data_IF_054534459675
#
_entry.id   IF_054534459675
#
_cell.length_a   1.000
_cell.length_b   1.000
_cell.length_c   1.000
_cell.angle_alpha   90.00
_cell.angle_beta   90.00
_cell.angle_gamma   90.00
#
_symmetry.space_group_name_H-M   'P 1'
#
loop_
_entity.id
_entity.type
_entity.pdbx_description
1 polymer ?
#
# COMPACT_ATOMS: atom_id res chain seq x y z
N UNK A 1 -1.61 -6.10 23.20
CA UNK A 1 -0.75 -6.43 24.40
C UNK A 1 -1.68 -7.38 25.36
N UNK A 2 -0.72 -8.10 25.59
CA UNK A 2 -1.09 -9.00 26.67
C UNK A 2 -1.58 -8.67 27.72
N UNK A 3 -1.54 -6.95 28.44
CA UNK A 3 -2.31 -6.58 29.85
C UNK A 3 -3.89 -5.99 29.59
N UNK A 4 -4.38 -5.77 28.54
CA UNK A 4 -5.58 -5.90 28.32
C UNK A 4 -6.49 -7.06 27.76
N UNK A 5 -6.95 -8.04 28.71
CA UNK A 5 -7.44 -9.06 27.93
C UNK A 5 -8.82 -8.73 27.20
N UNK A 6 -9.58 -7.74 27.34
CA UNK A 6 -11.09 -7.93 26.52
C UNK A 6 -10.59 -6.84 25.27
N UNK A 7 -9.69 -6.05 25.85
CA UNK A 7 -8.95 -5.09 23.83
C UNK A 7 -8.56 -6.27 23.13
N UNK A 8 -7.65 -7.34 23.60
CA UNK A 8 -6.96 -8.56 22.78
C UNK A 8 -8.26 -9.03 22.01
N UNK A 9 -9.49 -9.73 23.11
CA UNK A 9 -10.27 -10.26 22.67
C UNK A 9 -11.37 -9.65 21.24
N UNK A 10 -11.75 -7.86 21.79
CA UNK A 10 -12.62 -7.32 20.69
C UNK A 10 -11.54 -7.09 19.30
N UNK A 11 -10.42 -7.08 19.45
CA UNK A 11 -9.27 -7.06 18.32
C UNK A 11 -9.40 -8.52 17.93
N UNK A 12 -9.40 -9.47 17.86
CA UNK A 12 -9.17 -10.71 17.53
C UNK A 12 -10.84 -10.91 16.74
N UNK A 13 -11.66 -10.82 17.62
CA UNK A 13 -13.01 -11.28 17.03
C UNK A 13 -12.96 -10.25 15.88
N UNK A 14 -13.17 -8.80 16.01
CA UNK A 14 -12.91 -8.19 14.74
C UNK A 14 -11.86 -8.58 13.29
N UNK A 15 -10.72 -8.87 13.73
CA UNK A 15 -9.76 -9.76 12.63
C UNK A 15 -10.45 -11.11 12.25
N UNK A 16 -11.20 -11.81 13.12
CA UNK A 16 -11.68 -13.16 12.99
C UNK A 16 -12.90 -12.88 11.53
N UNK A 17 -13.89 -11.90 11.88
CA UNK A 17 -14.72 -11.41 11.33
C UNK A 17 -14.31 -11.01 10.02
N UNK A 18 -13.28 -10.22 9.49
CA UNK A 18 -12.79 -10.25 8.55
C UNK A 18 -12.16 -10.99 7.73
N UNK A 19 -11.68 -12.19 8.33
CA UNK A 19 -10.69 -13.10 7.95
C UNK A 19 -12.19 -14.30 7.62
N UNK A 20 -12.88 -14.40 8.06
CA UNK A 20 -14.28 -15.25 7.46
C UNK A 20 -14.75 -14.72 6.07
N UNK A 21 -14.61 -13.05 5.56
CA UNK A 21 -14.59 -12.64 4.71
C UNK A 21 -13.56 -12.65 3.50
N UNK A 22 -12.33 -13.06 3.92
CA UNK A 22 -11.25 -13.67 2.99
C UNK A 22 -11.73 -14.52 2.64
N UNK A 23 -11.78 -15.70 3.58
CA UNK A 23 -11.72 -17.07 3.12
C UNK A 23 -13.51 -17.41 2.19
N UNK A 24 -14.34 -16.48 2.38
CA UNK A 24 -15.55 -17.03 1.73
C UNK A 24 -15.57 -16.07 0.29
N UNK A 25 -15.22 -15.10 0.66
CA UNK A 25 -14.79 -14.62 -0.96
C UNK A 25 -13.65 -15.88 -2.33
N UNK A 26 -12.62 -16.39 -1.45
CA UNK A 26 -12.01 -17.46 -2.27
C UNK A 26 -12.55 -18.41 -3.11
N UNK A 27 -12.56 -18.44 -4.54
CA UNK A 27 -13.41 -19.36 -5.11
C UNK A 27 -12.30 -20.82 -5.54
N UNK A 28 -11.52 -20.26 -5.06
CA UNK A 28 -10.19 -21.25 -6.05
C UNK A 28 -8.92 -21.35 -7.19
N UNK A 29 -8.32 -21.61 -7.27
CA UNK A 29 -7.57 -21.02 -8.19
C UNK A 29 -7.02 -20.16 -8.76
N UNK A 30 -6.86 -19.23 -7.39
CA UNK A 30 -6.47 -17.67 -7.33
C UNK A 30 -8.14 -16.42 -7.60
N UNK A 31 -9.25 -17.38 -8.21
CA UNK A 31 -9.94 -16.72 -8.04
C UNK A 31 -10.87 -16.36 -6.99
N UNK A 32 -11.27 -14.42 -7.19
CA UNK A 32 -11.87 -14.60 -5.39
C UNK A 32 -12.81 -13.26 -5.93
N UNK A 33 -14.15 -13.12 -5.56
CA UNK A 33 -14.70 -12.01 -5.48
C UNK A 33 -14.22 -11.16 -5.07
N UNK A 34 -13.73 -10.38 -5.86
CA UNK A 34 -13.44 -8.98 -5.38
C UNK A 34 -13.97 -7.70 -5.17
N UNK A 35 -15.26 -7.50 -5.53
CA UNK A 35 -16.01 -6.52 -5.58
C UNK A 35 -18.14 -6.92 -5.32
N UNK A 36 -18.31 -6.56 -4.74
CA UNK A 36 -19.83 -6.54 -4.79
C UNK A 36 -20.51 -5.28 -4.70
N UNK A 37 -21.34 -5.00 -6.00
CA UNK A 37 -21.42 -3.78 -6.51
C UNK A 37 -22.74 -3.98 -7.29
N UNK A 38 -23.43 -2.58 -7.74
CA UNK A 38 -24.09 -2.43 -8.61
C UNK A 38 -23.86 -1.78 -9.91
N UNK A 39 -24.49 -2.21 -10.87
CA UNK A 39 -23.85 -1.64 -12.47
C UNK A 39 -24.15 -0.04 -12.43
N UNK A 40 -25.03 0.13 -11.94
CA UNK A 40 -25.12 1.94 -11.51
C UNK A 40 -24.82 2.44 -9.99
N UNK A 41 -23.99 3.01 -10.45
CA UNK A 41 -23.00 4.02 -9.09
C UNK A 41 -24.18 4.41 -8.29
N UNK A 42 -25.42 5.19 -8.76
CA UNK A 42 -26.95 5.69 -8.41
C UNK A 42 -27.78 5.70 -9.53
N UNK A 43 -28.99 5.90 -9.27
CA UNK A 43 -30.20 6.44 -9.93
C UNK A 43 -30.71 7.48 -9.63
N UNK A 44 -30.26 8.27 -9.21
CA UNK A 44 -30.04 9.72 -8.80
C UNK A 44 -31.67 9.80 -7.35
N UNK A 45 -31.92 8.70 -7.14
CA UNK A 45 -32.96 8.82 -5.55
C UNK A 45 -31.66 8.86 -4.59
N UNK A 46 -32.21 9.43 -3.57
CA UNK A 46 -32.05 9.18 -1.84
C UNK A 46 -32.47 8.07 -1.92
N UNK A 47 -32.18 6.93 -2.11
CA UNK A 47 -32.82 5.16 -1.54
C UNK A 47 -31.68 4.84 -0.89
N UNK A 48 -33.05 3.39 -0.73
CA UNK A 48 -31.99 2.57 0.34
C UNK A 48 -31.37 1.31 -1.24
N UNK A 49 -30.43 0.77 -0.58
CA UNK A 49 -29.50 0.00 -1.27
C UNK A 49 -30.32 -1.06 -2.30
N UNK A 50 -32.03 -0.93 -2.16
CA UNK A 50 -32.38 -1.94 -3.02
C UNK A 50 -32.48 -1.44 -4.51
N UNK A 51 -32.72 -0.28 -4.83
CA UNK A 51 -32.96 1.11 -5.86
C UNK A 51 -32.23 0.80 -6.64
N UNK A 52 -30.64 0.57 -6.34
CA UNK A 52 -29.44 0.80 -7.63
C UNK A 52 -29.51 -0.47 -8.14
N UNK A 53 -29.97 -0.42 -9.09
CA UNK A 53 -29.46 -0.79 -10.69
C UNK A 53 -29.35 -2.53 -9.95
N UNK A 54 -28.87 -3.50 -10.76
CA UNK A 54 -28.69 -4.37 -10.74
C UNK A 54 -27.10 -4.86 -10.00
N UNK A 55 -27.36 -6.00 -9.05
CA UNK A 55 -26.12 -6.11 -8.34
C UNK A 55 -25.08 -6.84 -8.92
N UNK A 56 -24.03 -7.18 -8.69
CA UNK A 56 -23.10 -7.46 -9.70
C UNK A 56 -21.69 -8.18 -8.96
N UNK A 57 -21.38 -9.43 -8.94
CA UNK A 57 -20.31 -9.89 -8.41
C UNK A 57 -19.33 -9.59 -9.09
N UNK A 58 -17.98 -8.92 -8.99
CA UNK A 58 -16.52 -9.14 -10.05
C UNK A 58 -16.05 -10.29 -8.81
N UNK A 59 -15.71 -11.33 -10.16
CA UNK A 59 -14.78 -12.23 -9.93
C UNK A 59 -13.53 -12.43 -10.47
N UNK A 60 -12.13 -11.89 -10.14
CA UNK A 60 -11.30 -11.71 -10.45
C UNK A 60 -10.20 -12.59 -9.82
N UNK A 61 -8.90 -13.02 -10.78
CA UNK A 61 -8.05 -13.92 -10.58
C UNK A 61 -6.37 -13.05 -10.61
N UNK A 62 -6.37 -12.36 -9.74
CA UNK A 62 -5.27 -10.94 -10.35
C UNK A 62 -4.38 -10.91 -9.20
N UNK A 63 -2.80 -10.93 -9.34
CA UNK A 63 -1.93 -11.50 -8.84
C UNK A 63 -1.31 -10.77 -7.31
N UNK A 64 -1.74 -9.42 -7.59
CA UNK A 64 -1.72 -8.27 -6.73
C UNK A 64 -3.02 -8.54 -5.45
N UNK A 65 -3.87 -9.12 -5.69
CA UNK A 65 -5.19 -9.08 -4.48
C UNK A 65 -4.84 -10.54 -3.83
N UNK A 66 -4.00 -11.94 -4.69
CA UNK A 66 -3.58 -13.57 -3.65
C UNK A 66 -2.84 -13.01 -3.38
N UNK A 67 -1.74 -12.35 -3.74
CA UNK A 67 -0.05 -11.93 -3.01
C UNK A 67 -0.82 -11.12 -1.29
N UNK A 68 -1.38 -10.30 -1.49
CA UNK A 68 -2.26 -9.44 -0.08
C UNK A 68 -2.39 -10.05 0.78
N UNK A 69 -3.62 -10.98 0.04
CA UNK A 69 -4.66 -12.07 1.04
C UNK A 69 -3.16 -12.78 1.48
N UNK A 70 -2.56 -13.83 0.64
CA UNK A 70 -2.04 -14.78 0.99
C UNK A 70 -0.75 -14.39 2.10
N UNK A 71 -0.65 -12.65 2.23
CA UNK A 71 0.35 -12.79 3.41
C UNK A 71 -0.16 -12.25 5.23
N UNK A 72 -1.51 -11.81 4.47
CA UNK A 72 -2.54 -11.72 5.59
C UNK A 72 -2.98 -13.13 6.52
N UNK A 73 -3.48 -14.23 5.63
CA UNK A 73 -4.11 -15.25 5.67
C UNK A 73 -2.54 -15.84 6.60
N UNK A 74 -1.41 -15.80 6.18
CA UNK A 74 -0.04 -16.02 7.08
C UNK A 74 -0.23 -15.48 7.98
N UNK A 75 -0.44 -14.20 8.56
CA UNK A 75 -0.19 -13.67 9.43
C UNK A 75 -1.45 -13.88 10.98
N UNK A 76 -2.49 -14.46 9.97
CA UNK A 76 -3.54 -15.13 10.54
C UNK A 76 -3.47 -16.10 11.22
N UNK A 77 -2.81 -16.76 10.58
CA UNK A 77 -2.14 -17.96 10.91
C UNK A 77 -1.66 -18.00 12.21
N UNK A 78 -0.96 -17.33 11.82
CA UNK A 78 0.21 -17.63 13.41
C UNK A 78 -0.26 -16.83 14.67
N UNK A 79 -1.55 -15.80 14.47
CA UNK A 79 -2.23 -15.30 15.11
C UNK A 79 -3.41 -16.16 16.09
N UNK A 80 -3.87 -16.88 15.36
CA UNK A 80 -4.87 -18.24 15.52
C UNK A 80 -4.24 -19.22 16.28
N UNK A 81 -4.59 -18.53 18.07
CA UNK A 81 -3.94 -19.50 19.14
C UNK A 81 -4.48 -20.99 19.09
N UNK A 82 -5.86 -20.88 19.31
CA UNK A 82 -6.77 -21.93 20.25
C UNK A 82 -7.69 -22.56 18.88
N UNK A 83 -7.79 -22.68 17.93
CA UNK A 83 -8.36 -23.38 16.97
C UNK A 83 -7.42 -23.84 15.84
N UNK A 84 -6.72 -24.65 16.04
CA UNK A 84 -5.84 -25.95 15.18
C UNK A 84 -6.38 -25.82 13.89
N UNK A 85 -7.68 -26.43 13.28
CA UNK A 85 -8.31 -26.39 11.87
C UNK A 85 -8.01 -25.22 11.10
N UNK A 86 -8.39 -24.06 11.73
CA UNK A 86 -8.62 -22.75 11.11
C UNK A 86 -7.16 -22.54 10.72
N UNK A 87 -6.47 -22.46 11.84
CA UNK A 87 -4.74 -22.20 11.60
C UNK A 87 -4.19 -23.04 10.04
N UNK A 88 -4.53 -24.02 10.69
CA UNK A 88 -4.32 -25.06 9.47
C UNK A 88 -4.47 -24.73 7.89
N UNK A 89 -6.27 -24.12 8.22
CA UNK A 89 -6.71 -23.84 6.70
C UNK A 89 -5.68 -22.66 6.57
N UNK A 90 -5.75 -21.75 7.35
CA UNK A 90 -5.22 -20.27 6.58
C UNK A 90 -3.48 -20.49 6.44
N UNK A 91 -2.66 -21.65 7.08
CA UNK A 91 -1.65 -21.77 6.73
C UNK A 91 -1.12 -22.01 4.94
N UNK A 92 -2.73 -23.02 4.57
CA UNK A 92 -2.64 -24.02 3.63
C UNK A 92 -2.88 -22.96 2.40
N UNK A 93 -4.17 -22.53 2.11
CA UNK A 93 -4.55 -21.00 1.42
C UNK A 93 -3.64 -20.31 0.96
N UNK A 94 -2.72 -19.47 2.26
CA UNK A 94 -1.88 -18.47 1.80
C UNK A 94 -0.76 -19.45 1.15
N UNK A 95 -0.17 -20.33 1.28
CA UNK A 95 1.06 -20.99 0.11
C UNK A 95 -0.21 -21.46 -1.31
N UNK A 96 -1.25 -21.18 -1.16
CA UNK A 96 -1.57 -21.91 -2.33
C UNK A 96 -1.64 -20.33 -2.98
N UNK A 97 -2.50 -19.21 -2.03
CA UNK A 97 -2.58 -18.34 -2.55
C UNK A 97 -1.28 -17.67 -3.50
N UNK A 98 -0.61 -17.48 -2.94
CA UNK A 98 1.12 -16.93 -3.30
C UNK A 98 1.23 -17.76 -4.14
N UNK A 99 1.64 -19.25 -4.43
CA UNK A 99 1.87 -19.39 -5.12
C UNK A 99 1.18 -19.35 -6.93
N UNK A 100 0.13 -19.44 -6.55
CA UNK A 100 -0.82 -18.97 -7.69
C UNK A 100 -0.54 -17.68 -7.79
N UNK A 101 -0.50 -16.67 -7.21
CA UNK A 101 -0.38 -15.19 -7.86
C UNK A 101 1.23 -14.62 -8.25
N UNK A 102 2.69 -15.59 -7.59
CA UNK A 102 3.63 -15.71 -8.21
C UNK A 102 3.33 -16.26 -9.46
N UNK A 103 3.10 -17.28 -10.01
CA UNK A 103 2.57 -17.89 -11.32
C UNK A 103 2.34 -16.95 -12.29
N UNK A 104 1.10 -16.33 -12.02
CA UNK A 104 0.34 -15.58 -12.72
C UNK A 104 1.01 -13.82 -12.90
N UNK A 105 2.10 -13.75 -12.00
CA UNK A 105 2.93 -12.79 -12.12
C UNK A 105 4.23 -12.76 -13.21
N UNK A 106 4.49 -13.92 -12.87
CA UNK A 106 4.97 -14.51 -13.80
C UNK A 106 5.29 -14.51 -14.93
N UNK A 107 3.76 -14.95 -15.62
CA UNK A 107 3.05 -14.85 -16.93
C UNK A 107 2.57 -13.90 -17.36
N UNK A 108 2.52 -12.83 -16.80
CA UNK A 108 1.90 -11.35 -17.53
C UNK A 108 2.03 -10.13 -16.75
N UNK A 109 3.08 -10.46 -15.36
CA UNK A 109 3.86 -8.92 -14.73
C UNK A 109 2.79 -8.16 -14.22
N UNK A 110 3.52 -7.06 -14.66
CA UNK A 110 2.76 -5.66 -13.94
C UNK A 110 1.73 -5.37 -14.68
N UNK A 111 1.78 -5.33 -15.69
CA UNK A 111 1.33 -4.80 -17.20
C UNK A 111 -0.12 -5.48 -17.14
N UNK A 112 -0.56 -6.71 -16.28
CA UNK A 112 -1.97 -7.24 -16.27
C UNK A 112 -2.89 -6.11 -15.87
N UNK A 113 -2.38 -5.61 -14.59
CA UNK A 113 -3.38 -4.34 -13.93
C UNK A 113 -3.64 -3.20 -14.96
N UNK A 114 -2.71 -2.57 -15.31
CA UNK A 114 -2.92 -1.78 -16.69
C UNK A 114 -4.02 -1.88 -17.64
N UNK A 115 -3.70 -3.05 -18.44
CA UNK A 115 -4.70 -3.19 -19.31
C UNK A 115 -5.72 -3.52 -19.07
N UNK A 116 -6.63 -4.02 -17.90
CA UNK A 116 -8.19 -4.81 -17.54
C UNK A 116 -8.37 -3.13 -17.31
N UNK A 117 -8.65 -2.38 -16.97
CA UNK A 117 -8.86 -1.06 -16.18
C UNK A 117 -9.27 -1.10 -15.21
N UNK A 118 -8.83 -2.15 -14.33
CA UNK A 118 -9.43 -2.65 -12.94
C UNK A 118 -9.68 -1.27 -12.52
N UNK A 119 -11.40 -1.18 -11.69
CA UNK A 119 -12.05 -0.26 -11.06
C UNK A 119 -10.70 0.48 -10.39
N UNK A 120 -10.91 1.54 -9.39
CA UNK A 120 -10.07 2.33 -8.27
C UNK A 120 -9.21 1.47 -7.94
N UNK A 121 -9.42 0.67 -7.38
CA UNK A 121 -9.06 -0.29 -6.41
C UNK A 121 -7.18 -0.78 -6.65
N UNK A 122 -7.55 -1.47 -8.16
CA UNK A 122 -6.13 -1.64 -8.82
C UNK A 122 -5.24 -1.16 -9.16
N UNK A 123 -4.84 0.05 -8.20
CA UNK A 123 -4.07 1.17 -9.13
C UNK A 123 -2.31 1.19 -8.12
N UNK A 124 -2.21 0.04 -7.64
CA UNK A 124 -0.85 0.02 -7.13
C UNK A 124 0.21 0.54 -8.15
N UNK A 125 1.19 1.13 -7.70
CA UNK A 125 2.19 1.41 -8.57
C UNK A 125 3.09 -0.20 -8.57
N UNK A 126 3.84 -0.41 -9.53
CA UNK A 126 4.91 -1.71 -9.83
C UNK A 126 5.70 -1.76 -8.36
N UNK A 127 6.91 -0.24 -7.54
CA UNK A 127 7.03 -0.45 -6.65
C UNK A 127 6.55 -1.19 -5.38
N UNK A 128 5.13 -0.62 -5.32
CA UNK A 128 3.59 -0.70 -4.44
C UNK A 128 3.97 -2.77 -4.86
N UNK A 129 3.93 -2.80 -5.81
CA UNK A 129 3.37 -4.57 -6.06
C UNK A 129 4.17 -5.14 -5.49
N UNK A 130 5.98 -4.76 -5.85
CA UNK A 130 7.30 -5.53 -5.03
C UNK A 130 7.20 -5.57 -3.47
N UNK A 131 7.01 -4.38 -3.75
CA UNK A 131 6.48 -3.97 -1.75
C UNK A 131 5.76 -5.77 -1.48
N UNK A 132 4.61 -5.79 -1.83
CA UNK A 132 3.25 -6.61 -1.26
C UNK A 132 4.02 -8.12 -1.79
N UNK A 133 4.73 -8.51 -2.67
CA UNK A 133 4.92 -9.83 -2.93
C UNK A 133 6.39 -9.93 -1.86
N UNK A 134 7.39 -8.89 -1.50
CA UNK A 134 8.19 -9.15 -0.35
C UNK A 134 7.61 -9.12 0.70
N UNK A 135 6.38 -8.60 1.79
CA UNK A 135 6.14 -8.66 2.66
C UNK A 135 5.09 -9.94 2.34
N UNK A 136 4.38 -10.33 1.53
CA UNK A 136 3.70 -11.62 1.49
C UNK A 136 4.72 -12.92 1.93
N UNK A 137 5.31 -12.87 0.96
CA UNK A 137 6.76 -14.46 1.22
C UNK A 137 7.54 -13.97 2.60
N UNK A 138 7.67 -12.53 2.79
CA UNK A 138 8.21 -12.86 4.82
C UNK A 138 7.38 -13.02 5.78
N UNK A 139 6.17 -13.05 5.37
CA UNK A 139 5.38 -13.49 6.38
C UNK A 139 5.34 -15.21 5.32
N UNK A 140 4.80 -15.87 4.64
CA UNK A 140 5.12 -16.95 4.77
C UNK A 140 6.00 -17.75 5.27
N UNK A 141 7.87 -17.03 4.84
CA UNK A 141 8.73 -17.44 5.87
C UNK A 141 8.53 -17.46 6.97
N UNK A 142 8.06 -16.37 7.75
CA UNK A 142 7.90 -16.34 9.14
C UNK A 142 7.02 -17.44 9.80
N UNK A 143 6.06 -18.04 8.69
CA UNK A 143 5.39 -18.71 9.21
C UNK A 143 5.27 -20.06 8.82
N UNK A 144 6.54 -20.59 7.91
CA UNK A 144 6.81 -21.69 7.16
C UNK A 144 8.43 -21.93 7.57
N UNK A 145 8.82 -21.12 7.49
CA UNK A 145 10.64 -21.26 7.63
C UNK A 145 11.29 -21.84 6.09
N UNK A 146 10.35 -22.29 5.12
CA UNK A 146 10.66 -22.53 4.00
C UNK A 146 11.70 -21.59 2.90
N UNK A 147 12.82 -21.49 3.04
CA UNK A 147 14.16 -20.73 2.21
C UNK A 147 13.51 -19.95 0.86
N UNK A 148 12.96 -20.52 0.27
CA UNK A 148 12.29 -20.33 -0.81
C UNK A 148 11.45 -18.93 -1.10
N UNK A 149 10.79 -18.79 0.05
CA UNK A 149 9.94 -17.48 0.59
C UNK A 149 11.04 -16.16 0.79
N UNK A 150 11.94 -16.47 1.75
CA UNK A 150 13.45 -15.56 1.96
C UNK A 150 13.62 -14.88 0.63
N UNK A 151 14.10 -16.00 -0.14
CA UNK A 151 14.80 -15.53 -1.32
C UNK A 151 14.00 -14.65 -2.59
N UNK A 152 12.71 -14.94 -2.10
CA UNK A 152 11.45 -14.27 -3.21
C UNK A 152 11.21 -13.00 -2.63
N UNK A 153 10.98 -12.30 -1.22
CA UNK A 153 11.34 -11.85 -0.49
C UNK A 153 12.12 -10.80 -0.78
N UNK A 154 13.65 -11.02 -0.61
CA UNK A 154 14.94 -10.67 -1.05
C UNK A 154 14.90 -9.72 -2.59
N UNK A 155 14.03 -10.65 -3.63
CA UNK A 155 14.38 -10.26 -4.91
C UNK A 155 13.42 -9.33 -4.84
N UNK A 156 12.37 -9.34 -4.62
CA UNK A 156 11.03 -8.50 -5.02
C UNK A 156 11.55 -6.95 -3.84
N UNK A 157 11.86 -6.68 -3.01
CA UNK A 157 12.30 -5.68 -2.24
C UNK A 157 13.49 -4.77 -2.90
N UNK A 158 14.49 -5.58 -3.40
CA UNK A 158 15.32 -4.84 -4.08
C UNK A 158 15.16 -3.89 -5.43
N UNK A 159 13.90 -4.42 -6.15
CA UNK A 159 13.19 -3.48 -7.09
C UNK A 159 12.66 -2.31 -6.62
N UNK A 160 11.54 -2.44 -5.41
CA UNK A 160 10.97 -1.26 -4.27
C UNK A 160 12.61 -0.36 -3.76
N UNK A 161 13.61 -0.76 -3.17
CA UNK A 161 14.74 0.07 -3.04
C UNK A 161 15.30 0.80 -4.38
N UNK A 162 15.29 0.51 -5.82
CA UNK A 162 15.21 1.01 -6.88
C UNK A 162 14.46 1.96 -6.69
N UNK A 163 13.41 2.35 -6.75
CA UNK A 163 12.32 3.40 -6.60
C UNK A 163 12.39 4.30 -5.07
N UNK A 164 13.24 4.12 -4.46
CA UNK A 164 13.46 5.24 -3.60
C UNK A 164 14.42 6.22 -3.79
N UNK A 165 14.05 7.62 -3.28
CA UNK A 165 14.82 8.62 -3.80
C UNK A 165 15.53 8.77 -2.71
N UNK A 166 17.21 8.59 -2.58
CA UNK A 166 18.09 8.75 -2.09
C UNK A 166 19.32 9.83 -1.87
N UNK A 167 18.69 10.50 -3.18
CA UNK A 167 19.93 11.73 -3.06
C UNK A 167 19.23 13.07 -2.99
N UNK A 168 19.26 13.57 -2.08
CA UNK A 168 18.02 15.12 -2.01
C UNK A 168 18.27 16.26 -2.76
N UNK A 169 16.73 16.41 -2.78
CA UNK A 169 16.65 17.65 -3.65
C UNK A 169 17.39 18.86 -3.71
N UNK A 170 16.91 19.74 -4.25
CA UNK A 170 18.03 20.67 -4.06
C UNK A 170 16.86 21.96 -3.81
N UNK A 171 16.41 21.36 -2.76
CA UNK A 171 15.25 22.44 -1.71
C UNK A 171 16.43 22.49 -0.17
N UNK A 172 15.91 23.76 0.35
CA UNK A 172 16.91 23.95 1.63
C UNK A 172 16.97 22.61 2.79
N UNK A 173 15.96 22.22 2.68
CA UNK A 173 15.77 20.75 3.62
C UNK A 173 16.43 19.45 3.01
N UNK A 174 16.62 20.07 1.68
CA UNK A 174 17.51 18.35 1.44
C UNK A 174 16.57 17.04 1.24
N UNK A 175 15.27 17.34 0.89
CA UNK A 175 13.97 16.74 0.41
C UNK A 175 14.24 15.46 0.09
N UNK A 176 14.43 14.29 0.50
CA UNK A 176 14.76 12.58 0.11
C UNK A 176 13.77 11.61 0.49
N UNK A 177 13.96 10.57 0.46
CA UNK A 177 13.26 9.31 1.07
C UNK A 177 11.65 8.70 0.59
N UNK A 178 11.37 9.36 -0.54
CA UNK A 178 9.95 9.32 -0.76
C UNK A 178 10.02 8.06 -2.18
N UNK A 179 9.10 7.43 -2.12
CA UNK A 179 9.52 6.22 -3.44
C UNK A 179 8.44 7.17 -4.87
N UNK A 180 9.34 6.71 -6.05
CA UNK A 180 9.08 6.55 -7.38
C UNK A 180 7.80 5.22 -7.31
N UNK A 181 6.45 5.51 -8.24
CA UNK A 181 6.08 4.56 -9.26
C UNK A 181 6.61 3.25 -9.32
N UNK A 182 7.89 4.29 -10.04
CA UNK A 182 8.72 2.75 -10.91
C UNK A 182 10.04 3.33 -11.13
N UNK A 183 10.49 2.47 -11.22
CA UNK A 183 12.40 2.68 -11.26
C UNK A 183 12.89 3.36 -12.21
N UNK A 184 12.02 3.97 -13.40
CA UNK A 184 12.05 5.03 -14.44
C UNK A 184 12.02 6.47 -13.54
N UNK A 185 11.56 6.42 -12.34
CA UNK A 185 11.71 7.70 -11.46
C UNK A 185 11.15 9.29 -12.00
N UNK A 186 9.75 8.36 -13.06
CA UNK A 186 9.37 9.88 -13.75
C UNK A 186 7.96 9.91 -13.16
N UNK A 187 7.37 9.47 -12.11
CA UNK A 187 5.96 9.31 -11.10
C UNK A 187 6.75 9.37 -9.82
N UNK A 188 6.53 10.04 -9.10
CA UNK A 188 6.02 9.83 -7.60
C UNK A 188 4.83 9.10 -7.08
N UNK A 189 4.73 8.23 -6.37
CA UNK A 189 3.64 7.34 -5.34
C UNK A 189 3.12 8.60 -4.81
N UNK A 190 1.78 8.47 -5.12
CA UNK A 190 0.91 9.58 -4.42
C UNK A 190 -0.55 8.40 -3.93
N UNK A 191 -1.34 9.12 -2.96
CA UNK A 191 -2.46 8.59 -2.91
C UNK A 191 -3.49 8.81 -4.25
N UNK A 192 -4.12 7.70 -4.23
CA UNK A 192 -5.26 7.70 -5.69
C UNK A 192 -5.96 6.82 -4.66
N UNK A 193 -7.40 7.20 -4.02
CA UNK A 193 -8.65 6.35 -3.79
C UNK A 193 -8.41 5.91 -2.98
N UNK A 194 -7.14 4.43 -2.67
CA UNK A 194 -7.20 3.88 -1.74
C UNK A 194 -5.11 4.05 -1.50
N UNK A 195 -4.95 4.20 -0.47
CA UNK A 195 -3.96 4.76 0.18
C UNK A 195 -3.22 3.43 0.58
N UNK A 196 -2.07 3.23 -0.01
CA UNK A 196 -1.24 2.07 0.30
C UNK A 196 0.62 2.14 0.51
N UNK A 197 0.74 3.33 0.46
CA UNK A 197 2.24 3.55 0.90
C UNK A 197 2.97 3.00 2.00
N UNK A 198 2.33 2.35 3.21
CA UNK A 198 2.62 1.83 4.33
C UNK A 198 3.01 0.28 3.84
N UNK A 199 2.86 0.03 2.57
CA UNK A 199 3.14 -1.53 2.09
C UNK A 199 5.13 -1.45 2.15
N UNK A 200 5.05 -0.06 1.99
CA UNK A 200 6.88 -0.28 1.93
C UNK A 200 7.76 -0.43 2.98
N UNK A 201 7.16 0.17 4.61
CA UNK A 201 7.48 -0.26 5.38
C UNK A 201 7.13 -1.64 6.01
N UNK A 202 5.91 -1.47 5.70
CA UNK A 202 5.96 -3.20 6.50
C UNK A 202 6.45 -4.34 5.53
N UNK A 203 6.77 -4.14 4.27
CA UNK A 203 7.77 -4.95 3.84
C UNK A 203 9.38 -5.29 4.22
N UNK A 204 9.95 -3.92 4.30
CA UNK A 204 10.80 -3.97 5.11
C UNK A 204 11.13 -4.18 6.33
N UNK A 205 10.46 -4.06 7.37
CA UNK A 205 10.61 -4.11 8.53
C UNK A 205 10.33 -5.49 8.89
N UNK A 206 9.43 -6.33 7.89
CA UNK A 206 9.37 -7.63 8.38
C UNK A 206 10.56 -8.29 7.72
N UNK A 207 11.23 -7.65 6.37
CA UNK A 207 12.71 -8.48 6.21
C UNK A 207 13.78 -8.73 7.31
N UNK A 208 13.53 -7.00 8.02
CA UNK A 208 14.77 -7.04 9.17
C UNK A 208 14.02 -7.87 9.89
N UNK A 209 12.92 -7.99 10.24
CA UNK A 209 12.81 -8.59 11.59
C UNK A 209 12.94 -10.65 11.04
N UNK A 210 12.65 -10.95 9.99
CA UNK A 210 13.22 -12.28 9.64
C UNK A 210 14.22 -13.11 9.02
N UNK A 211 15.51 -11.44 8.64
CA UNK A 211 16.36 -12.20 7.69
C UNK A 211 17.34 -11.51 8.52
N UNK A 212 17.82 -11.01 9.64
CA UNK A 212 18.75 -10.17 10.06
C UNK A 212 19.90 -10.43 10.04
N UNK A 213 20.84 -11.79 9.36
CA UNK A 213 21.87 -12.06 8.85
C UNK A 213 22.32 -11.87 7.75
N UNK A 214 20.89 -11.19 6.63
CA UNK A 214 21.04 -11.43 5.36
C UNK A 214 22.30 -9.70 5.23
N UNK A 215 23.15 -9.97 4.13
CA UNK A 215 23.99 -9.10 3.57
C UNK A 215 23.36 -7.65 3.48
N UNK A 216 22.11 -7.88 2.85
CA UNK A 216 21.60 -6.68 2.54
C UNK A 216 20.10 -5.67 3.65
N UNK A 217 20.75 -6.41 4.52
CA UNK A 217 20.26 -5.71 5.97
C UNK A 217 20.38 -4.55 5.79
N UNK A 218 21.68 -3.59 6.30
CA UNK A 218 22.12 -2.39 6.31
C UNK A 218 21.49 -1.55 5.11
N UNK A 219 21.00 -2.09 4.14
CA UNK A 219 20.31 -1.23 3.00
C UNK A 219 18.63 -1.23 3.29
N UNK A 220 17.99 -1.99 3.76
CA UNK A 220 16.89 -2.08 4.41
C UNK A 220 16.36 -1.15 5.74
N UNK A 221 17.29 -1.02 6.32
CA UNK A 221 17.70 -0.42 7.65
C UNK A 221 17.64 1.07 6.86
N UNK A 222 18.83 1.27 6.67
CA UNK A 222 18.94 2.82 5.68
C UNK A 222 18.03 3.21 5.23
N UNK A 223 16.80 2.20 4.07
CA UNK A 223 15.91 3.05 3.81
C UNK A 223 13.99 3.00 4.51
N UNK A 224 14.47 2.15 5.78
CA UNK A 224 13.40 2.63 6.46
C UNK A 224 13.62 3.93 7.66
N UNK A 225 14.94 4.51 7.46
CA UNK A 225 15.14 5.66 7.92
C UNK A 225 15.37 6.55 7.20
N UNK A 226 15.52 6.65 5.90
CA UNK A 226 15.25 7.69 4.77
C UNK A 226 14.04 8.26 4.31
N UNK A 227 12.82 6.91 4.69
CA UNK A 227 11.53 7.07 4.97
C UNK A 227 10.87 8.07 6.00
N UNK A 228 11.52 7.37 7.37
CA UNK A 228 11.32 7.69 8.61
C UNK A 228 11.16 9.60 8.75
N UNK A 229 12.89 9.68 8.07
CA UNK A 229 12.94 10.85 7.98
C UNK A 229 12.38 12.12 7.14
N UNK A 230 11.88 11.55 6.12
CA UNK A 230 10.35 12.27 5.10
C UNK A 230 9.34 12.58 5.48
N UNK A 231 8.89 11.37 6.64
CA UNK A 231 7.77 11.69 6.80
C UNK A 231 7.60 12.92 8.20
N UNK A 232 9.04 12.96 9.02
CA UNK A 232 9.21 13.55 9.88
C UNK A 232 9.48 15.22 9.12
N UNK A 233 10.24 15.08 8.16
CA UNK A 233 10.15 16.53 7.33
C UNK A 233 9.19 17.27 6.82
N UNK A 234 8.34 15.96 6.40
CA UNK A 234 6.66 16.44 5.53
C UNK A 234 5.57 17.18 7.15
N UNK A 235 5.82 16.99 8.47
CA UNK A 235 5.22 17.14 9.34
C UNK A 235 5.42 18.57 9.85
N UNK A 236 6.73 19.36 9.57
CA UNK A 236 6.76 21.03 9.48
C UNK A 236 5.78 21.67 8.51
N UNK A 237 5.92 20.92 7.46
CA UNK A 237 4.50 21.79 6.34
C UNK A 237 3.21 21.93 6.97
N UNK A 238 3.02 21.53 8.54
CA UNK A 238 1.12 21.10 8.30
C UNK A 238 1.50 21.59 9.84
N UNK A 239 2.48 22.09 10.80
CA UNK A 239 2.19 22.77 11.97
C UNK A 239 1.59 24.02 11.80
N UNK A 240 0.59 23.77 13.03
CA UNK A 240 0.66 23.33 14.45
C UNK A 240 0.10 21.80 14.41
N UNK A 241 -0.97 21.48 14.10
CA UNK A 241 -1.33 20.21 13.51
C UNK A 241 -0.57 18.61 13.29
N UNK A 242 0.59 18.95 13.05
CA UNK A 242 1.25 17.89 13.01
C UNK A 242 1.03 16.42 12.18
N UNK A 243 0.12 16.85 11.17
CA UNK A 243 -0.60 16.04 10.18
C UNK A 243 0.87 15.60 9.06
N UNK A 244 0.79 14.63 8.99
CA UNK A 244 2.09 13.84 7.45
C UNK A 244 1.17 14.67 6.18
N UNK A 245 1.64 15.50 5.93
CA UNK A 245 1.34 15.68 4.12
C UNK A 245 0.80 14.79 3.20
N UNK A 246 -0.16 14.67 2.10
CA UNK A 246 0.04 14.24 0.72
C UNK A 246 1.66 13.78 0.52
N UNK A 247 2.51 15.02 0.28
CA UNK A 247 3.46 14.55 0.22
C UNK A 247 4.53 15.13 -0.78
N UNK A 248 5.12 14.99 -1.69
CA UNK A 248 6.26 15.19 -2.89
C UNK A 248 5.57 14.98 -4.10
N UNK A 249 5.49 16.51 -4.91
CA UNK A 249 4.87 15.63 -6.14
C UNK A 249 5.87 16.35 -7.45
N UNK A 250 5.77 15.70 -8.70
CA UNK A 250 6.41 16.35 -9.92
C UNK A 250 5.96 16.95 -10.74
N UNK A 251 5.92 18.47 -11.21
CA UNK A 251 5.29 18.74 -11.93
C UNK A 251 4.43 18.24 -13.23
N UNK A 252 5.46 17.68 -13.71
CA UNK A 252 5.51 17.01 -15.03
C UNK A 252 4.77 15.65 -14.72
N UNK A 253 4.57 15.34 -14.03
CA UNK A 253 4.96 13.65 -13.65
C UNK A 253 3.11 13.22 -14.54
N UNK A 254 2.12 14.34 -15.24
CA UNK A 254 1.42 13.48 -16.56
C UNK A 254 2.04 12.86 -17.22
N UNK A 255 3.00 13.46 -17.70
CA UNK A 255 3.76 12.91 -18.95
C UNK A 255 4.41 11.08 -18.76
N UNK A 256 3.81 10.97 -17.77
CA UNK A 256 4.01 9.45 -17.61
C UNK A 256 2.56 9.26 -17.39
N UNK A 257 2.51 8.64 -18.69
CA UNK A 257 1.04 8.29 -19.26
C UNK A 257 0.73 6.74 -18.86
N UNK A 258 2.12 5.88 -17.95
CA UNK A 258 1.87 4.47 -17.95
C UNK A 258 1.41 4.38 -16.46
N UNK A 259 1.78 5.35 -15.86
CA UNK A 259 1.78 5.32 -14.21
C UNK A 259 0.65 6.48 -14.05
N UNK A 260 0.38 7.37 -14.66
CA UNK A 260 -0.90 8.59 -14.45
C UNK A 260 -2.02 8.07 -14.30
N UNK A 261 -2.73 8.16 -13.52
CA UNK A 261 -4.22 7.48 -12.94
C UNK A 261 -5.27 8.93 -12.62
N UNK A 262 -4.79 10.27 -12.69
CA UNK A 262 -5.75 11.01 -12.25
C UNK A 262 -6.74 11.16 -13.10
N UNK A 263 -6.95 10.64 -14.47
CA UNK A 263 -8.07 11.03 -15.36
C UNK A 263 -8.85 10.17 -15.37
N UNK A 264 -8.73 9.20 -14.81
CA UNK A 264 -9.58 8.03 -14.98
C UNK A 264 -11.31 7.47 -14.42
N UNK A 265 -11.69 9.22 -13.90
CA UNK A 265 -13.00 9.41 -13.53
C UNK A 265 -13.10 10.61 -13.85
N UNK A 266 -14.22 10.98 -15.29
CA UNK A 266 -14.59 11.92 -15.36
C UNK A 266 -13.59 13.25 -15.84
N UNK A 267 -12.23 12.73 -16.63
CA UNK A 267 -11.48 14.07 -16.53
C UNK A 267 -11.91 14.91 -17.80
N UNK A 268 -11.60 16.15 -17.07
CA UNK A 268 -12.56 17.45 -18.17
C UNK A 268 -10.95 17.39 -19.02
N UNK A 269 -11.50 18.18 -20.78
CA UNK A 269 -10.54 18.75 -21.61
C UNK A 269 -9.37 18.72 -21.19
N UNK A 270 -8.87 19.66 -20.36
CA UNK A 270 -8.09 20.27 -19.62
C UNK A 270 -7.33 19.70 -18.79
N UNK A 271 -7.88 18.59 -18.33
CA UNK A 271 -6.98 17.78 -16.77
C UNK A 271 -5.61 17.58 -16.68
N UNK A 272 -4.91 18.19 -17.70
CA UNK A 272 -3.49 17.75 -17.57
C UNK A 272 -2.90 19.10 -17.47
N UNK A 273 -3.25 20.15 -17.73
CA UNK A 273 -2.61 21.64 -17.05
C UNK A 273 -3.66 22.31 -16.02
N UNK A 274 -4.50 21.54 -15.74
CA UNK A 274 -5.35 21.87 -14.34
C UNK A 274 -4.64 21.00 -13.16
N UNK A 275 -4.10 19.90 -12.96
CA UNK A 275 -3.74 18.75 -12.74
C UNK A 275 -1.88 19.49 -12.46
N UNK A 276 -1.34 19.85 -13.33
CA UNK A 276 -0.14 20.64 -13.31
C UNK A 276 -0.18 22.07 -12.71
N UNK A 277 -1.13 22.56 -12.67
CA UNK A 277 -1.67 24.02 -11.65
C UNK A 277 -1.78 23.92 -10.40
N UNK A 278 -2.63 22.78 -9.94
CA UNK A 278 -2.83 22.67 -8.71
C UNK A 278 -1.57 21.98 -8.36
N UNK A 279 -0.49 21.29 -8.86
CA UNK A 279 0.86 20.49 -8.67
C UNK A 279 1.52 22.32 -7.78
N UNK A 280 1.67 23.30 -8.95
CA UNK A 280 2.35 24.63 -8.35
C UNK A 280 1.87 25.10 -7.73
N UNK A 281 0.62 25.21 -7.15
CA UNK A 281 -0.43 25.72 -5.85
C UNK A 281 0.79 25.15 -4.63
N UNK A 282 0.95 23.55 -4.56
CA UNK A 282 1.90 23.38 -3.41
C UNK A 282 3.40 24.70 -3.14
N UNK A 283 3.87 23.99 -1.87
CA UNK A 283 4.70 24.83 -1.71
C UNK A 283 6.29 24.10 -2.69
N UNK A 284 6.77 25.12 -3.35
CA UNK A 284 8.03 24.90 -4.50
C UNK A 284 8.87 24.42 -3.48
N UNK A 285 9.74 23.01 -3.78
CA UNK A 285 11.03 22.95 -2.93
C UNK A 285 11.98 23.13 -3.62
N UNK A 286 11.97 22.70 -5.31
CA UNK A 286 12.82 22.75 -6.35
C UNK A 286 12.13 23.28 -7.80
N UNK A 287 13.17 23.26 -8.77
CA UNK A 287 12.28 23.69 -10.15
C UNK A 287 11.04 22.93 -10.52
N UNK A 288 11.29 21.73 -9.81
CA UNK A 288 10.26 20.43 -10.43
C UNK A 288 9.18 19.37 -9.67
N UNK A 289 9.88 20.03 -7.80
CA UNK A 289 9.07 19.27 -7.43
C UNK A 289 8.48 20.33 -6.29
N UNK A 290 7.24 20.08 -5.92
CA UNK A 290 6.30 20.64 -4.88
C UNK A 290 5.43 19.45 -3.52
N UNK A 291 5.59 20.30 -2.48
CA UNK A 291 4.77 19.75 -1.42
C UNK A 291 3.42 20.27 -1.65
N UNK A 292 2.72 18.94 -1.50
CA UNK A 292 1.02 18.98 -1.34
C UNK A 292 0.48 18.92 -0.13
N UNK A 293 -0.04 19.71 0.67
CA UNK A 293 -0.54 19.30 1.81
C UNK A 293 -1.86 18.28 1.96
N UNK A 294 -2.44 18.47 1.02
CA UNK A 294 -3.75 17.39 0.31
C UNK A 294 -3.50 17.46 -0.85
N UNK A 295 -4.10 15.76 -1.51
CA UNK A 295 -3.72 14.91 -3.07
C UNK A 295 -4.15 16.46 -3.63
N UNK A 296 -3.60 15.79 -4.94
CA UNK A 296 -4.10 16.69 -6.68
C UNK A 296 -4.78 15.56 -6.96
N UNK A 297 -6.35 15.99 -6.92
CA UNK A 297 -7.00 15.22 -7.79
C UNK A 297 -8.33 15.41 -7.90
N UNK A 298 -9.13 15.20 -9.36
CA UNK A 298 -10.22 15.75 -9.62
C UNK A 298 -11.61 15.45 -9.32
N UNK A 299 -11.75 14.22 -8.64
CA UNK A 299 -12.71 13.34 -8.46
C UNK A 299 -11.99 12.72 -6.83
N UNK A 300 -12.22 13.24 -5.87
CA UNK A 300 -12.05 12.94 -4.46
C UNK A 300 -13.52 12.60 -3.85
N UNK A 301 -13.93 11.71 -3.63
CA UNK A 301 -15.02 10.85 -3.78
C UNK A 301 -14.98 10.85 -1.83
N UNK A 302 -14.06 10.44 -1.41
CA UNK A 302 -13.75 9.60 0.54
C UNK A 302 -12.60 11.39 0.91
N UNK A 303 -12.62 11.51 1.92
CA UNK A 303 -11.62 12.96 2.76
C UNK A 303 -10.15 11.91 2.71
N UNK A 304 -9.98 12.40 3.18
CA UNK A 304 -8.06 12.33 3.08
C UNK A 304 -7.85 11.47 4.35
N UNK A 305 -9.06 10.67 5.18
CA UNK A 305 -8.96 9.89 5.71
C UNK A 305 -7.44 8.49 5.80
N UNK A 306 -8.03 7.92 4.62
CA UNK A 306 -7.24 6.85 4.55
C UNK A 306 -5.78 7.07 3.66
N UNK A 307 -5.51 8.24 3.31
CA UNK A 307 -4.06 8.89 3.52
C UNK A 307 -3.34 9.17 4.65
N UNK A 308 -3.90 9.82 5.71
CA UNK A 308 -3.70 10.15 7.25
C UNK A 308 -3.46 8.45 7.79
N UNK A 309 -4.16 7.47 7.83
CA UNK A 309 -4.23 6.54 8.41
C UNK A 309 -3.13 5.36 7.62
N UNK A 310 -2.91 5.66 6.16
CA UNK A 310 -1.52 4.58 5.47
C UNK A 310 -0.24 5.43 6.15
N UNK A 311 -0.63 7.08 6.05
CA UNK A 311 0.91 7.32 6.51
C UNK A 311 0.93 7.39 8.24
N UNK A 312 0.30 7.57 8.76
CA UNK A 312 0.37 7.15 10.14
C UNK A 312 0.88 6.14 10.85
N UNK A 313 0.12 5.01 10.01
CA UNK A 313 0.69 3.48 10.01
C UNK A 313 2.56 3.42 9.65
N UNK A 314 2.70 3.88 8.68
CA UNK A 314 3.68 4.23 8.04
C UNK A 314 4.99 4.59 9.02
N UNK A 315 4.28 5.84 9.89
CA UNK A 315 5.65 6.56 10.90
C UNK A 315 5.38 6.05 11.90
N UNK A 316 4.13 4.95 12.47
CA UNK A 316 4.02 4.38 13.44
C UNK A 316 5.20 3.00 13.37
N UNK A 317 5.32 2.50 12.48
CA UNK A 317 6.07 1.05 11.75
C UNK A 317 7.48 1.51 11.98
N UNK A 318 7.91 2.56 11.25
CA UNK A 318 9.12 3.35 10.88
C UNK A 318 9.72 3.61 12.67
N UNK A 319 8.64 4.31 13.34
CA UNK A 319 9.14 5.12 14.68
C UNK A 319 9.22 3.70 15.57
N UNK A 320 8.38 2.52 15.56
CA UNK A 320 8.51 1.52 16.69
C UNK A 320 10.15 0.70 15.88
N UNK A 321 10.66 0.57 14.88
CA UNK A 321 11.77 -0.18 14.49
C UNK A 321 12.68 0.47 14.95
N UNK A 322 12.95 1.84 14.52
CA UNK A 322 14.17 2.66 14.58
C UNK A 322 14.25 3.20 15.95
N UNK A 323 13.30 2.48 17.06
CA UNK A 323 13.44 3.65 18.41
C UNK A 323 12.90 5.16 18.59
N UNK A 324 12.26 5.73 17.46
CA UNK A 324 11.80 7.17 17.56
C UNK A 324 11.11 7.24 18.10
N UNK A 325 10.36 7.47 19.20
CA UNK A 325 9.16 8.14 19.87
C UNK A 325 8.47 9.35 19.53
N UNK A 326 9.21 10.38 18.64
CA UNK A 326 8.51 11.32 18.21
C UNK A 326 7.96 10.77 17.30
N UNK A 327 8.76 10.51 16.20
CA UNK A 327 8.03 9.33 14.70
C UNK A 327 6.56 8.58 14.83
N UNK A 328 7.10 7.51 16.04
CA UNK A 328 5.98 6.31 16.25
C UNK A 328 4.36 7.41 17.51
N UNK A 329 4.89 8.30 18.02
CA UNK A 329 3.75 9.01 18.72
C UNK A 329 2.88 9.82 17.48
N UNK A 330 3.74 10.52 16.65
CA UNK A 330 2.99 11.24 15.46
C UNK A 330 2.27 10.09 14.38
N UNK A 331 2.99 8.67 14.49
CA UNK A 331 1.95 7.97 13.74
C UNK A 331 0.54 7.46 14.02
N UNK A 332 0.90 7.66 15.65
CA UNK A 332 -0.81 6.97 16.13
C UNK A 332 -1.19 8.18 16.42
N UNK A 333 -1.10 9.73 16.50
CA UNK A 333 -1.70 10.74 16.19
C UNK A 333 -2.41 11.02 15.56
N UNK A 334 -2.61 10.41 14.28
CA UNK A 334 -2.65 10.26 12.49
C UNK A 334 -4.42 9.61 12.98
#
# INVERSE_FOLDING_TARGET
>A
EKGNVDLYNRLMEEALWGMDYVMKTRLGDGYRAQTWGTNLWTDGEVGTDDDAGRRELLVHNGALENFLLAGIEAYASMMVEKDEALRSNLKKIAKEDFGYAMKRFNELGFAELIKKGGGHAAMASESQYHANISWAASMLYKLTGEQQYADEAVKAIRYTLQCQRTEPLKDKDGTRGFFYRDKSRKSIVHYIHQSREQVYMQAMVMLCETQKEHPDYPKWVNSIQLYGDYLKGMMKYTHPYGMIPSGVYHAEEYKDTTNFYALHLFPPANAKELYTEQIKRGVQLDKEHYMKRFPVWFNIFNGNTAIHLSNGKSAAICGNFLKDKELLNSGLEQ
#
